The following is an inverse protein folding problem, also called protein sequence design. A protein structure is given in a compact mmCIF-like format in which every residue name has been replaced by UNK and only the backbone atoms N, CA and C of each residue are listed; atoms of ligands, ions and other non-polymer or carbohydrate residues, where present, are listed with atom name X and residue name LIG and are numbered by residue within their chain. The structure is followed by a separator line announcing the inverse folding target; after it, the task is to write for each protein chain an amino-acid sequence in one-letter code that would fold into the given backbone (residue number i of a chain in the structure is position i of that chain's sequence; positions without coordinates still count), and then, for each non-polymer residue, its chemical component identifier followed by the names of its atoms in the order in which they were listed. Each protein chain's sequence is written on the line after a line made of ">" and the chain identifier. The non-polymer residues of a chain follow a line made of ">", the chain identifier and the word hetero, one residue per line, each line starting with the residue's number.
data_IF_727559318120
#
_entry.id   IF_727559318120
#
_cell.length_a   1.000
_cell.length_b   1.000
_cell.length_c   1.000
_cell.angle_alpha   90.00
_cell.angle_beta   90.00
_cell.angle_gamma   90.00
#
_symmetry.space_group_name_H-M   'P 1'
#
loop_
_entity.id
_entity.type
_entity.pdbx_description
1 polymer ?
#
# COMPACT_ATOMS: atom_id res chain seq x y z
N UNK A 1 -0.71 14.17 3.44
CA UNK A 1 0.71 14.51 2.21
C UNK A 1 2.16 13.93 3.04
N UNK A 2 1.89 14.12 4.57
CA UNK A 2 3.46 13.31 4.45
C UNK A 2 3.75 12.31 4.31
N UNK A 3 2.65 11.29 4.64
CA UNK A 3 3.54 10.11 4.20
C UNK A 3 4.12 9.55 2.85
N UNK A 4 3.51 9.98 2.16
CA UNK A 4 3.82 10.04 0.58
C UNK A 4 5.45 10.68 0.46
N UNK A 5 5.77 11.89 1.44
CA UNK A 5 6.93 12.24 1.26
C UNK A 5 7.89 11.58 2.32
N UNK A 6 7.45 10.78 3.38
CA UNK A 6 8.49 10.27 4.32
C UNK A 6 8.77 8.90 3.65
N UNK A 7 7.51 8.22 3.00
CA UNK A 7 8.15 7.35 2.29
C UNK A 7 9.41 7.54 0.61
N UNK A 8 8.99 8.56 0.68
CA UNK A 8 10.11 8.37 -0.89
C UNK A 8 11.24 9.12 0.09
N UNK A 9 11.08 9.34 1.25
CA UNK A 9 12.53 10.16 1.80
C UNK A 9 13.27 8.53 2.55
N UNK A 10 12.38 7.87 3.13
CA UNK A 10 12.76 6.28 3.62
C UNK A 10 13.44 5.59 2.39
N UNK A 11 12.69 5.50 1.07
CA UNK A 11 13.57 4.83 -0.05
C UNK A 11 14.66 5.32 -0.22
N UNK A 12 14.90 6.68 -0.11
CA UNK A 12 16.11 7.32 -0.76
C UNK A 12 16.89 7.70 0.32
N UNK A 13 17.30 7.20 1.46
CA UNK A 13 17.87 6.70 2.48
C UNK A 13 18.65 5.42 2.49
N UNK A 14 17.18 4.32 1.97
CA UNK A 14 17.68 3.04 2.24
C UNK A 14 18.69 2.91 1.15
N UNK A 15 18.88 3.16 0.11
CA UNK A 15 19.45 3.85 -1.33
C UNK A 15 21.40 4.38 -1.29
N UNK A 16 20.89 5.44 -0.16
CA UNK A 16 21.82 6.39 -0.48
C UNK A 16 22.71 6.68 0.51
N UNK A 17 22.20 6.14 1.82
CA UNK A 17 22.76 6.55 3.19
C UNK A 17 24.21 5.72 3.24
N UNK A 18 25.20 6.05 2.98
CA UNK A 18 26.56 5.93 3.27
C UNK A 18 26.66 5.34 4.46
N UNK A 19 26.72 4.31 5.25
CA UNK A 19 26.92 3.94 6.77
C UNK A 19 28.12 3.65 7.32
N UNK A 20 28.75 3.50 8.24
CA UNK A 20 30.08 3.65 8.73
C UNK A 20 30.05 2.17 9.87
N UNK A 21 28.54 1.63 10.24
CA UNK A 21 29.12 0.61 10.86
C UNK A 21 27.94 -0.27 9.94
N UNK A 22 28.59 -2.01 9.74
CA UNK A 22 28.12 -2.64 9.34
C UNK A 22 26.37 -3.30 9.74
N UNK A 23 26.08 -3.39 10.90
CA UNK A 23 24.89 -3.81 11.38
C UNK A 23 24.12 -2.82 11.75
N UNK A 24 24.21 -1.92 11.50
CA UNK A 24 22.96 -0.53 11.63
C UNK A 24 22.24 0.10 10.50
N UNK A 25 22.04 -1.04 9.28
CA UNK A 25 21.22 0.30 8.36
C UNK A 25 20.00 0.99 8.21
N UNK A 26 19.97 1.85 7.53
CA UNK A 26 18.97 2.72 7.66
C UNK A 26 17.76 1.79 7.30
N UNK A 27 18.16 1.26 6.03
CA UNK A 27 16.83 -0.20 5.71
C UNK A 27 16.47 -1.64 6.62
N UNK A 28 17.52 -1.42 7.63
CA UNK A 28 17.29 -2.91 8.52
C UNK A 28 16.39 -2.18 9.81
N UNK A 29 17.22 -0.90 10.60
CA UNK A 29 16.21 0.20 11.41
C UNK A 29 15.01 0.17 11.26
N UNK A 30 14.72 0.97 9.57
CA UNK A 30 13.03 0.78 9.60
C UNK A 30 12.59 -0.50 9.27
N UNK A 31 12.76 -1.74 8.82
CA UNK A 31 12.52 -2.94 9.02
C UNK A 31 12.28 -3.21 10.31
N UNK A 32 13.00 -3.21 10.99
CA UNK A 32 12.59 -3.61 12.56
C UNK A 32 11.49 -2.25 13.28
N UNK A 33 11.46 -1.34 12.62
CA UNK A 33 10.21 -0.45 13.39
C UNK A 33 9.14 -0.81 12.89
N UNK A 34 8.64 -1.40 11.24
CA UNK A 34 7.93 -2.06 10.81
C UNK A 34 7.17 -3.27 11.28
N UNK A 35 8.28 -4.55 11.33
CA UNK A 35 7.95 -5.53 12.30
C UNK A 35 7.15 -5.45 13.58
N UNK A 36 7.96 -4.46 14.46
CA UNK A 36 7.76 -4.07 15.50
C UNK A 36 6.01 -3.32 15.82
N UNK A 37 5.51 -2.60 14.48
CA UNK A 37 4.69 -2.39 14.72
C UNK A 37 3.20 -3.11 14.22
N UNK A 38 3.92 -4.14 13.11
CA UNK A 38 3.21 -5.37 12.47
C UNK A 38 2.72 -6.54 13.89
N UNK A 39 3.48 -6.59 14.88
CA UNK A 39 3.52 -7.48 15.93
C UNK A 39 2.45 -6.47 17.30
N UNK A 40 2.09 -5.25 16.95
CA UNK A 40 1.38 -4.93 17.40
C UNK A 40 0.08 -4.67 17.43
N UNK A 41 -0.58 -5.21 16.23
CA UNK A 41 -1.49 -5.14 14.90
C UNK A 41 -3.04 -5.35 16.23
N UNK A 42 -2.62 -6.61 16.17
CA UNK A 42 -3.74 -6.97 17.34
C UNK A 42 -4.56 -5.79 18.56
N UNK A 43 -3.55 -5.62 19.42
CA UNK A 43 -3.40 -4.74 20.14
C UNK A 43 -4.05 -2.89 19.59
N UNK A 44 -3.66 -2.40 19.01
CA UNK A 44 -3.74 -1.45 18.00
C UNK A 44 -5.42 -1.46 17.91
N UNK A 45 -5.53 -2.50 16.78
CA UNK A 45 -6.99 -2.70 16.56
C UNK A 45 -8.29 -2.58 17.49
N UNK A 46 -8.03 -3.37 19.11
CA UNK A 46 -8.97 -3.30 19.75
C UNK A 46 -9.00 -2.33 20.75
N UNK A 47 -8.20 -1.90 20.72
CA UNK A 47 -8.02 -0.38 21.44
C UNK A 47 -8.84 0.70 21.22
N UNK A 48 -8.52 1.84 20.98
CA UNK A 48 -9.49 3.12 20.79
C UNK A 48 -9.38 3.42 18.83
N UNK A 49 -10.44 4.65 19.01
CA UNK A 49 -10.46 5.01 17.61
C UNK A 49 -8.97 5.58 16.98
N UNK A 50 -8.44 6.34 17.88
CA UNK A 50 -6.95 6.39 17.91
C UNK A 50 -6.04 5.69 17.30
N UNK A 51 -5.97 4.78 18.08
CA UNK A 51 -4.81 3.68 17.71
C UNK A 51 -5.35 2.44 16.46
N UNK A 52 -6.56 2.40 16.14
CA UNK A 52 -7.30 1.78 15.02
C UNK A 52 -6.53 2.99 13.52
N UNK A 53 -6.70 4.32 13.69
CA UNK A 53 -6.32 5.61 12.97
C UNK A 53 -5.26 5.39 12.43
N UNK A 54 -4.14 5.17 13.45
CA UNK A 54 -2.63 4.71 14.01
C UNK A 54 -2.38 3.77 13.09
N UNK A 55 -3.11 2.70 13.35
CA UNK A 55 -3.10 1.66 12.32
C UNK A 55 -3.32 1.21 10.63
N UNK A 56 -4.39 1.84 10.70
CA UNK A 56 -4.48 2.25 9.20
C UNK A 56 -3.22 3.68 8.59
N UNK A 57 -2.83 4.00 9.15
CA UNK A 57 -1.11 4.54 9.23
C UNK A 57 -0.44 3.96 8.89
N UNK A 58 -0.20 2.92 9.57
CA UNK A 58 0.77 2.03 9.41
C UNK A 58 0.77 1.29 8.33
N UNK A 59 -0.53 0.83 8.12
CA UNK A 59 -0.53 -0.31 6.94
C UNK A 59 -0.80 0.27 5.73
N UNK A 60 -1.28 1.68 5.23
CA UNK A 60 -1.02 2.36 4.16
C UNK A 60 0.52 2.99 4.35
N UNK A 61 1.67 3.08 5.16
CA UNK A 61 2.96 3.30 5.23
C UNK A 61 3.77 1.95 4.77
N UNK A 62 3.73 1.08 5.24
CA UNK A 62 4.16 0.12 4.82
C UNK A 62 3.51 -0.56 3.24
N UNK A 63 2.06 -0.24 2.66
CA UNK A 63 1.57 -0.46 1.31
C UNK A 63 2.80 0.16 0.42
N UNK A 64 2.69 1.66 0.58
CA UNK A 64 3.40 2.52 0.12
C UNK A 64 4.83 1.90 0.13
N UNK A 65 5.78 1.81 1.19
CA UNK A 65 6.99 1.60 1.24
C UNK A 65 7.38 0.34 0.75
N UNK A 66 6.24 -0.72 0.29
CA UNK A 66 6.14 -2.12 -0.20
C UNK A 66 6.45 -1.49 -1.80
N UNK A 67 5.46 -0.90 -2.44
CA UNK A 67 5.17 -0.74 -3.45
C UNK A 67 6.34 0.01 -4.24
N UNK A 68 7.64 0.56 -4.10
CA UNK A 68 8.54 1.42 -4.28
C UNK A 68 9.38 0.37 -3.89
N UNK A 69 10.01 0.14 -2.56
CA UNK A 69 11.11 -0.98 -2.79
C UNK A 69 10.92 -2.16 -3.14
N UNK A 70 9.75 -2.69 -3.47
CA UNK A 70 9.09 -4.34 -3.87
C UNK A 70 10.29 -5.23 -2.53
N UNK A 71 10.36 -4.68 -1.52
CA UNK A 71 10.95 -5.73 -0.49
C UNK A 71 10.22 -7.01 0.41
N UNK A 72 10.55 -7.62 -0.23
CA UNK A 72 9.93 -9.34 0.40
C UNK A 72 8.97 -9.28 1.83
N UNK A 73 10.13 -8.63 2.92
CA UNK A 73 10.27 -8.45 4.25
C UNK A 73 8.56 -7.86 4.20
N UNK A 74 8.30 -6.99 3.98
CA UNK A 74 7.30 -6.22 3.87
C UNK A 74 5.98 -6.96 3.17
N UNK A 75 6.06 -7.06 2.32
CA UNK A 75 4.99 -8.52 1.91
C UNK A 75 4.54 -9.29 2.78
N UNK A 76 5.46 -10.07 3.51
CA UNK A 76 4.81 -10.51 4.98
C UNK A 76 4.32 -10.18 5.66
N UNK A 77 4.44 -8.99 5.64
CA UNK A 77 3.29 -8.02 6.96
C UNK A 77 1.66 -8.04 6.35
N UNK A 78 2.24 -7.39 5.15
CA UNK A 78 0.98 -6.66 4.46
C UNK A 78 -0.30 -7.67 4.77
N UNK A 79 -0.40 -8.93 4.23
CA UNK A 79 -1.99 -9.58 4.39
C UNK A 79 -2.24 -9.79 5.74
N UNK A 80 -1.46 -9.83 6.91
CA UNK A 80 -1.69 -10.02 8.15
C UNK A 80 -2.45 -8.41 9.09
N UNK A 81 -1.90 -7.61 8.26
CA UNK A 81 -2.73 -5.88 8.64
C UNK A 81 -3.70 -6.23 7.76
N UNK A 82 -4.06 -5.79 6.86
CA UNK A 82 -5.06 -6.27 5.87
C UNK A 82 -5.97 -6.84 6.70
N UNK A 83 -5.73 -8.26 7.00
CA UNK A 83 -6.69 -8.84 7.66
C UNK A 83 -7.23 -8.70 8.92
N UNK A 84 -6.58 -8.01 9.93
CA UNK A 84 -6.61 -7.59 11.09
C UNK A 84 -7.53 -6.01 10.66
N UNK A 85 -7.23 -5.23 10.21
CA UNK A 85 -8.11 -4.12 9.40
C UNK A 85 -9.64 -4.71 9.08
N UNK A 86 -9.84 -6.16 8.54
CA UNK A 86 -10.94 -6.56 8.27
C UNK A 86 -11.55 -7.06 9.57
N UNK A 87 -11.24 -7.91 10.35
CA UNK A 87 -11.41 -8.31 11.71
C UNK A 87 -12.55 -7.27 12.02
N UNK A 88 -12.28 -5.88 12.07
CA UNK A 88 -13.38 -4.94 12.47
C UNK A 88 -14.05 -4.05 10.95
N UNK A 89 -15.01 -4.66 10.73
CA UNK A 89 -15.78 -3.95 9.51
C UNK A 89 -16.33 -3.15 10.13
N UNK A 90 -15.64 -2.09 8.96
CA UNK A 90 -15.58 -0.43 9.41
C UNK A 90 -15.32 0.12 8.35
N UNK A 91 -16.14 1.11 7.81
CA UNK A 91 -16.28 2.18 6.79
C UNK A 91 -14.60 2.11 6.46
N UNK A 92 -13.83 3.13 7.57
CA UNK A 92 -12.68 3.55 7.38
C UNK A 92 -11.28 2.43 7.23
N UNK A 93 -11.70 1.28 7.65
CA UNK A 93 -10.88 0.19 7.59
C UNK A 93 -10.96 -0.32 6.37
N UNK A 94 -12.20 -0.61 5.56
CA UNK A 94 -12.55 -1.05 4.44
C UNK A 94 -11.59 -0.49 3.07
N UNK A 95 -11.49 1.32 3.64
CA UNK A 95 -11.58 2.28 2.60
C UNK A 95 -9.89 2.08 2.76
N UNK A 96 -8.99 2.11 3.64
CA UNK A 96 -7.24 1.84 3.73
C UNK A 96 -7.11 0.59 3.52
N UNK A 97 -8.10 -0.62 3.36
CA UNK A 97 -7.80 -1.94 2.43
C UNK A 97 -7.50 -1.74 1.01
N UNK A 98 -9.01 -1.12 0.59
CA UNK A 98 -9.08 -0.91 -0.61
C UNK A 98 -7.80 0.35 -1.37
N UNK A 99 -7.40 0.65 -0.47
CA UNK A 99 -6.33 1.86 -0.81
C UNK A 99 -5.05 1.09 -1.01
N UNK A 100 -4.42 0.22 -0.04
CA UNK A 100 -3.67 -1.02 0.06
C UNK A 100 -3.43 -1.51 -1.41
N UNK A 101 -4.54 -2.46 -1.64
CA UNK A 101 -4.81 -3.10 -2.69
C UNK A 101 -4.77 -2.75 -3.93
N UNK A 102 -4.98 -1.32 -4.15
CA UNK A 102 -4.88 -0.53 -5.39
C UNK A 102 -3.64 0.05 -5.12
N UNK A 103 -2.86 0.12 -4.25
CA UNK A 103 -1.62 0.73 -4.45
C UNK A 103 -0.35 -0.51 -5.21
N UNK A 104 -0.26 -1.84 -3.96
CA UNK A 104 0.27 -2.73 -4.27
C UNK A 104 0.09 -4.10 -4.42
N UNK A 105 -1.49 -4.05 -4.75
CA UNK A 105 -1.91 -5.90 -4.69
C UNK A 105 -1.75 -6.66 -5.75
N UNK A 106 -1.35 -6.12 -7.55
CA UNK A 106 -0.19 -6.62 -8.43
C UNK A 106 1.13 -7.20 -7.99
N UNK A 107 1.88 -6.31 -6.67
CA UNK A 107 2.95 -7.13 -6.54
C UNK A 107 2.76 -8.37 -5.35
N UNK A 108 1.64 -7.64 -4.53
CA UNK A 108 1.72 -8.99 -3.45
C UNK A 108 0.42 -9.87 -3.94
N UNK A 109 0.30 -10.45 -4.88
CA UNK A 109 -0.62 -11.44 -5.57
C UNK A 109 0.99 -11.84 -6.26
N UNK A 110 1.70 -11.13 -7.34
CA UNK A 110 2.91 -11.61 -7.76
C UNK A 110 3.78 -12.09 -6.34
N UNK A 111 4.04 -12.14 -5.57
CA UNK A 111 4.98 -12.39 -4.74
C UNK A 111 4.30 -13.66 -3.59
N UNK A 112 3.13 -13.49 -3.50
CA UNK A 112 2.00 -15.14 -2.99
C UNK A 112 1.87 -16.20 -4.32
N UNK A 113 2.04 -15.67 -5.57
CA UNK A 113 1.75 -16.87 -6.67
C UNK A 113 3.32 -17.28 -6.44
N UNK A 114 4.57 -16.92 -6.20
CA UNK A 114 5.42 -17.31 -6.52
C UNK A 114 5.99 -17.97 -5.14
N UNK A 115 5.77 -17.55 -4.27
CA UNK A 115 6.20 -18.56 -2.96
C UNK A 115 4.95 -19.27 -2.40
N UNK A 116 4.17 -19.52 -3.38
CA UNK A 116 2.56 -20.34 -3.48
C UNK A 116 2.12 -20.38 -1.86
N UNK A 117 2.01 -18.79 -1.23
CA UNK A 117 1.35 -18.47 0.47
C UNK A 117 -0.08 -18.63 -0.08
N UNK A 118 -1.50 -18.71 0.70
CA UNK A 118 -2.25 -18.38 0.44
C UNK A 118 -2.86 -17.26 1.23
N UNK A 119 -2.56 -16.31 1.25
CA UNK A 119 -2.99 -15.14 2.61
C UNK A 119 -3.00 -14.13 2.28
N UNK A 120 -2.80 -14.02 0.58
CA UNK A 120 -3.63 -12.96 -0.11
C UNK A 120 -4.99 -13.66 -0.38
N UNK A 121 -5.06 -14.46 -1.11
CA UNK A 121 -6.36 -15.16 -1.38
C UNK A 121 -7.24 -15.12 -0.02
N UNK A 122 -6.82 -15.09 0.81
CA UNK A 122 -7.86 -15.17 2.61
C UNK A 122 -7.75 -13.71 2.20
N UNK A 123 -7.12 -12.46 2.47
CA UNK A 123 -7.63 -10.92 2.07
C UNK A 123 -8.85 -10.68 1.35
N UNK A 124 -8.49 -11.54 0.21
CA UNK A 124 -9.83 -11.42 -1.15
C UNK A 124 -11.23 -11.92 -0.86
N UNK A 125 -10.92 -13.24 -0.31
CA UNK A 125 -12.41 -14.38 1.03
C UNK A 125 -12.91 -12.79 2.05
N UNK A 126 -12.22 -12.39 2.78
CA UNK A 126 -12.78 -11.45 3.78
C UNK A 126 -13.24 -10.39 2.91
N UNK A 127 -12.71 -10.08 2.44
CA UNK A 127 -13.36 -8.65 1.55
C UNK A 127 -14.47 -9.13 0.92
N UNK A 128 -14.54 -10.25 0.37
CA UNK A 128 -15.98 -10.73 -0.35
C UNK A 128 -17.14 -10.36 0.85
N UNK A 129 -16.71 -11.36 1.92
CA UNK A 129 -17.28 -11.59 3.29
C UNK A 129 -17.98 -10.17 3.60
N UNK A 130 -16.96 -9.29 3.65
CA UNK A 130 -17.53 -7.71 4.07
C UNK A 130 -18.75 -7.22 3.48
N UNK A 131 -18.76 -7.31 2.08
CA UNK A 131 -20.12 -7.04 1.21
C UNK A 131 -21.71 -7.46 1.98
N UNK A 132 -21.65 -8.04 2.60
CA UNK A 132 -22.96 -8.78 3.32
C UNK A 132 -23.31 -8.54 4.68
N UNK A 133 -22.39 -7.91 4.49
CA UNK A 133 -22.86 -6.76 6.03
C UNK A 133 -23.74 -5.76 5.87
N UNK A 134 -24.76 -5.53 6.67
CA UNK A 134 -25.75 -4.59 6.59
C UNK A 134 -25.25 -2.81 6.86
N UNK A 135 -23.81 -2.84 7.39
CA UNK A 135 -23.30 -1.76 8.04
C UNK A 135 -22.39 -1.14 7.47
N UNK A 136 -22.29 -1.34 6.32
CA UNK A 136 -21.59 -0.91 5.26
C UNK A 136 -22.27 0.21 4.11
N UNK A 137 -22.14 1.13 4.14
CA UNK A 137 -22.90 2.16 2.85
C UNK A 137 -22.34 1.39 1.71
N UNK A 138 -23.39 1.81 0.43
CA UNK A 138 -23.51 0.98 -0.83
C UNK A 138 -22.06 1.67 -1.54
N UNK A 139 -21.45 3.03 -0.85
CA UNK A 139 -20.48 3.75 -1.37
C UNK A 139 -19.11 2.49 -1.23
N UNK A 140 -18.81 1.90 -0.30
CA UNK A 140 -17.61 1.31 0.43
C UNK A 140 -18.26 -0.35 -0.28
N UNK A 141 -19.26 -0.47 -0.23
CA UNK A 141 -19.67 -1.71 -1.13
C UNK A 141 -18.86 -1.59 -2.42
N UNK A 142 -19.37 -0.89 -3.05
CA UNK A 142 -18.47 -0.36 -4.75
C UNK A 142 -17.38 -0.07 -4.35
N UNK A 143 -16.51 0.11 -3.61
CA UNK A 143 -15.05 0.17 -3.85
C UNK A 143 -14.48 -0.72 -3.52
N UNK A 144 -15.03 -2.04 -3.00
CA UNK A 144 -14.79 -3.33 -2.64
C UNK A 144 -14.76 -3.54 -3.68
N UNK A 145 -15.81 -3.88 -4.35
CA UNK A 145 -16.36 -4.79 -5.51
C UNK A 145 -15.07 -4.08 -6.86
N UNK A 146 -15.10 -2.95 -6.80
CA UNK A 146 -14.05 -2.59 -7.90
C UNK A 146 -12.87 -3.18 -7.47
N UNK A 147 -11.96 -3.37 -6.18
CA UNK A 147 -11.21 -4.21 -5.97
C UNK A 147 -11.38 -5.58 -6.00
N UNK A 148 -12.04 -6.31 -5.92
CA UNK A 148 -12.29 -7.86 -6.36
C UNK A 148 -12.29 -7.62 -7.90
N UNK A 149 -12.82 -6.93 -8.76
CA UNK A 149 -12.79 -6.93 -9.77
C UNK A 149 -11.75 -6.39 -10.85
N UNK A 150 -10.81 -5.52 -10.31
CA UNK A 150 -9.56 -5.20 -10.40
C UNK A 150 -8.46 -6.82 -10.18
N UNK A 151 -8.94 -7.46 -9.41
CA UNK A 151 -7.92 -8.63 -9.02
C UNK A 151 -8.50 -9.69 -10.29
N UNK A 152 -10.20 -9.74 -10.44
CA UNK A 152 -10.43 -10.52 -11.77
C UNK A 152 -9.74 -10.53 -13.23
N UNK A 153 -9.69 -8.89 -13.20
CA UNK A 153 -9.06 -8.26 -14.56
C UNK A 153 -7.14 -9.12 -14.40
N UNK A 154 -6.70 -9.11 -13.14
CA UNK A 154 -5.10 -9.11 -13.25
C UNK A 154 -4.65 -8.08 -13.07
N UNK A 155 -5.03 -7.50 -12.39
CA UNK A 155 -5.01 -6.18 -11.90
C UNK A 155 -5.15 -4.70 -12.71
N UNK A 156 -5.26 -5.34 -13.96
CA UNK A 156 -4.96 -3.91 -15.20
C UNK A 156 -5.84 -3.26 -14.66
N UNK A 157 -5.57 -1.41 -14.73
CA UNK A 157 -6.41 -0.59 -14.46
C UNK A 157 -7.67 -0.38 -15.71
N UNK A 158 -8.59 0.37 -15.40
CA UNK A 158 -8.66 0.49 -16.23
C UNK A 158 -8.54 2.07 -16.23
N UNK A 159 -7.14 2.16 -17.12
CA UNK A 159 -6.71 3.61 -18.02
C UNK A 159 -7.80 3.68 -18.99
N UNK A 160 -8.60 5.16 -18.91
CA UNK A 160 -8.64 5.51 -20.52
C UNK A 160 -6.92 5.76 -20.94
N UNK A 161 -6.73 5.22 -22.23
CA UNK A 161 -5.54 5.73 -22.27
C UNK A 161 -5.11 7.32 -22.37
N UNK A 162 -4.35 7.41 -21.66
CA UNK A 162 -3.88 9.17 -21.69
C UNK A 162 -3.37 8.67 -22.86
N UNK A 163 -3.69 9.55 -24.10
CA UNK A 163 -2.84 9.83 -25.22
C UNK A 163 -1.30 10.63 -24.15
N UNK A 164 -0.38 10.19 -25.24
CA UNK A 164 1.06 10.88 -24.82
C UNK A 164 1.23 12.21 -25.55
N UNK A 165 0.22 13.53 -25.19
CA UNK A 165 0.87 14.61 -25.40
C UNK A 165 2.39 14.81 -24.77
N UNK A 166 3.10 14.98 -25.83
CA UNK A 166 4.23 15.72 -25.35
C UNK A 166 4.17 16.86 -24.28
N UNK A 167 5.11 17.03 -23.12
CA UNK A 167 4.72 17.82 -22.49
C UNK A 167 6.00 19.02 -23.19
N UNK A 168 5.21 19.97 -23.83
CA UNK A 168 6.17 20.98 -24.49
C UNK A 168 6.41 22.39 -23.19
N UNK A 169 7.82 22.02 -23.08
CA UNK A 169 8.46 23.26 -21.89
C UNK A 169 7.80 24.37 -22.29
N UNK A 170 7.27 24.97 -21.30
CA UNK A 170 7.00 26.69 -22.21
C UNK A 170 8.17 27.69 -21.58
N UNK A 171 9.28 27.25 -21.68
CA UNK A 171 10.13 28.01 -21.21
C UNK A 171 11.54 27.62 -21.94
N UNK A 172 10.94 26.97 -23.04
CA UNK A 172 12.01 26.98 -24.29
C UNK A 172 11.64 27.59 -25.41
N UNK A 173 12.35 28.68 -25.40
CA UNK A 173 12.33 29.72 -26.05
C UNK A 173 13.25 30.13 -27.06
N UNK A 174 12.75 28.92 -28.29
CA UNK A 174 13.67 28.69 -29.44
C UNK A 174 13.38 30.34 -30.37
N UNK A 175 14.35 31.14 -30.08
CA UNK A 175 14.51 32.64 -30.65
C UNK A 175 16.35 32.82 -30.72
N UNK A 176 16.65 31.63 -31.08
CA UNK A 176 18.52 32.20 -31.07
C UNK A 176 19.12 32.02 -32.61
N UNK A 177 18.18 32.21 -33.61
CA UNK A 177 18.73 32.89 -34.82
C UNK A 177 18.90 34.42 -35.03
N UNK A 178 19.71 35.22 -35.72
CA UNK A 178 20.47 34.82 -36.52
C UNK A 178 21.57 35.97 -36.21
N UNK A 179 23.02 36.09 -36.29
CA UNK A 179 24.34 36.77 -37.06
C UNK A 179 24.81 36.26 -37.69
#
# INVERSE_FOLDING_TARGET
>A
QFRYNGVRLCTYFMDHLIELSEDKTFKLLLFKRCQREHTRRETLINNSDETQNYMRGVTMFIGDLYARSSAPELAEYLPQLLLTLLSKVHKENLKCVCQVLKLCGSLLESHYNKTKGDDMNRVMEELKYCLNSDDISVYVKELVHNILDMQKRGWTANMPSVTNTPLVNPYLNTNLAEK
#
